data_IF_522476070862
#
_entry.id   IF_522476070862
#
_cell.length_a   1.000
_cell.length_b   1.000
_cell.length_c   1.000
_cell.angle_alpha   90.00
_cell.angle_beta   90.00
_cell.angle_gamma   90.00
#
_symmetry.space_group_name_H-M   'P 1'
#
loop_
_entity.id
_entity.type
_entity.pdbx_description
1 polymer ?
#
# COMPACT_ATOMS: atom_id res chain seq x y z
N UNK A 1 -14.02 6.69 -5.21
CA UNK A 1 -13.57 7.47 -4.30
C UNK A 1 -14.18 7.56 -2.80
N UNK A 2 -13.02 7.49 -1.63
CA UNK A 2 -13.67 7.36 -0.67
C UNK A 2 -14.31 9.01 -0.53
N UNK A 3 -15.54 9.09 0.33
CA UNK A 3 -15.74 10.83 0.97
C UNK A 3 -15.11 10.99 2.19
N UNK A 4 -14.03 10.74 2.77
CA UNK A 4 -13.15 10.84 4.07
C UNK A 4 -11.99 10.73 4.25
N UNK A 5 -11.04 11.33 4.73
CA UNK A 5 -9.76 11.24 4.88
C UNK A 5 -9.52 10.20 5.85
N UNK A 6 -7.98 9.18 5.01
CA UNK A 6 -8.00 7.83 5.58
C UNK A 6 -6.40 7.98 6.02
N UNK A 7 -6.48 6.67 7.00
CA UNK A 7 -4.80 6.00 6.78
C UNK A 7 -4.65 5.03 5.99
N UNK A 8 -3.97 4.70 5.41
CA UNK A 8 -3.86 3.87 4.36
C UNK A 8 -2.13 3.30 4.20
N UNK A 9 -2.30 2.21 3.79
CA UNK A 9 -0.98 1.65 3.11
C UNK A 9 -1.66 0.77 2.14
N UNK A 10 -0.17 0.47 1.47
CA UNK A 10 -0.39 0.17 -0.08
C UNK A 10 -0.05 -1.34 -0.31
N UNK A 11 0.09 -2.26 -1.41
CA UNK A 11 0.52 -3.85 -1.56
C UNK A 11 -0.96 -4.38 -2.18
N UNK A 12 -0.19 -5.81 -2.68
CA UNK A 12 -0.56 -6.39 -3.84
C UNK A 12 -1.75 -7.55 -2.46
N UNK A 13 -0.84 -7.96 -1.23
CA UNK A 13 -1.51 -8.43 0.08
C UNK A 13 -1.68 -9.89 0.02
N UNK A 14 -1.14 -10.56 -1.59
CA UNK A 14 -1.79 -11.76 -1.72
C UNK A 14 -2.01 -12.91 -0.32
N UNK A 15 -2.28 -13.42 -0.12
CA UNK A 15 -2.78 -14.54 0.55
C UNK A 15 -2.56 -13.82 2.42
N UNK A 16 -2.51 -12.64 2.36
CA UNK A 16 -2.72 -11.56 3.55
C UNK A 16 -1.42 -12.45 4.66
N UNK A 17 -0.55 -12.59 4.84
CA UNK A 17 0.38 -12.65 5.56
C UNK A 17 0.97 -12.13 7.09
N UNK A 18 1.48 -12.85 7.45
CA UNK A 18 1.30 -12.16 8.95
C UNK A 18 2.64 -10.38 8.93
N UNK A 19 2.82 -10.25 7.94
CA UNK A 19 3.67 -9.11 7.80
C UNK A 19 2.79 -8.14 7.31
N UNK A 20 1.54 -8.70 6.62
CA UNK A 20 0.46 -7.82 6.30
C UNK A 20 -0.17 -7.67 7.07
N UNK A 21 -0.44 -8.54 8.33
CA UNK A 21 -1.66 -8.61 9.04
C UNK A 21 -0.95 -7.08 10.18
N UNK A 22 0.19 -7.34 10.18
CA UNK A 22 0.91 -6.41 11.22
C UNK A 22 0.89 -5.08 10.64
N UNK A 23 1.34 -4.72 9.70
CA UNK A 23 1.03 -3.32 8.90
C UNK A 23 -0.64 -3.04 8.81
N UNK A 24 -1.31 -3.74 8.67
CA UNK A 24 -2.32 -3.07 8.40
C UNK A 24 -3.38 -3.01 10.41
N UNK A 25 -3.00 -4.25 10.98
CA UNK A 25 -3.08 -3.39 12.35
C UNK A 25 -2.37 -1.69 12.84
N UNK A 26 -1.16 -1.63 12.22
CA UNK A 26 -0.87 -0.16 12.40
C UNK A 26 -1.17 0.74 11.88
N UNK A 27 -2.04 0.64 10.57
CA UNK A 27 -2.67 1.20 10.02
C UNK A 27 -4.13 1.76 10.82
N UNK A 28 -4.53 0.80 10.90
CA UNK A 28 -6.06 0.81 12.27
C UNK A 28 -5.42 1.44 13.48
N UNK A 29 -4.35 1.09 14.11
CA UNK A 29 -4.43 2.08 15.36
C UNK A 29 -3.97 3.64 15.08
N UNK A 30 -3.04 3.96 14.05
CA UNK A 30 -2.97 5.16 13.46
C UNK A 30 -4.15 6.05 13.36
N UNK A 31 -5.18 5.11 12.34
CA UNK A 31 -6.47 5.33 12.32
C UNK A 31 -7.08 6.19 13.22
N UNK A 32 -7.25 5.13 14.25
CA UNK A 32 -7.75 5.39 15.46
C UNK A 32 -7.03 6.40 15.99
N UNK A 33 -6.12 7.08 16.37
CA UNK A 33 -5.38 7.42 17.11
C UNK A 33 -5.96 9.06 16.85
N UNK A 34 -6.13 9.54 15.36
CA UNK A 34 -6.05 10.28 15.02
C UNK A 34 -7.56 10.97 14.54
N UNK A 35 -8.47 10.01 14.71
CA UNK A 35 -9.57 9.81 14.09
C UNK A 35 -10.29 9.75 12.77
N UNK A 36 -9.37 9.25 12.15
CA UNK A 36 -9.27 9.03 10.82
C UNK A 36 -9.81 7.72 10.38
N UNK A 37 -10.33 7.34 9.25
CA UNK A 37 -10.67 5.82 8.99
C UNK A 37 -9.24 5.11 7.67
N UNK A 38 -9.44 3.92 8.03
CA UNK A 38 -8.36 3.13 8.03
C UNK A 38 -8.91 2.53 6.42
N UNK A 39 -7.45 2.48 5.55
CA UNK A 39 -7.92 2.37 4.42
C UNK A 39 -6.91 1.51 3.65
N UNK A 40 -6.86 0.49 2.83
CA UNK A 40 -5.71 -0.72 2.42
C UNK A 40 -6.24 -0.34 1.02
N UNK A 41 -4.84 0.08 0.04
CA UNK A 41 -4.90 -0.07 -1.52
C UNK A 41 -4.40 -0.96 -2.22
N UNK A 42 -5.03 -1.71 -2.62
CA UNK A 42 -4.86 -3.17 -3.48
C UNK A 42 -5.17 -3.30 -4.98
N UNK A 43 -4.56 -3.85 -5.53
CA UNK A 43 -4.90 -4.17 -6.84
C UNK A 43 -5.10 -5.53 -7.31
N UNK A 44 -6.20 -5.96 -8.13
CA UNK A 44 -7.41 -7.13 -8.79
C UNK A 44 -6.11 -7.64 -9.31
N UNK A 45 -5.08 -7.26 -9.88
CA UNK A 45 -4.09 -8.16 -10.44
C UNK A 45 -2.75 -7.38 -10.22
N UNK A 46 -1.44 -8.00 -10.05
CA UNK A 46 -0.63 -8.08 -10.01
C UNK A 46 0.43 -6.62 -10.58
N UNK A 47 0.89 -5.65 -9.80
CA UNK A 47 1.20 -5.02 -11.02
C UNK A 47 2.22 -5.19 -11.54
N UNK A 48 3.01 -6.08 -12.02
CA UNK A 48 4.11 -6.49 -12.53
C UNK A 48 3.60 -7.45 -13.63
N UNK A 49 2.31 -7.90 -13.60
CA UNK A 49 1.62 -8.70 -14.79
C UNK A 49 1.14 -7.30 -15.72
N UNK A 50 0.61 -6.24 -15.19
CA UNK A 50 0.42 -5.26 -16.29
C UNK A 50 1.79 -4.34 -16.69
N UNK A 51 2.92 -4.75 -16.32
CA UNK A 51 3.96 -3.81 -17.04
C UNK A 51 4.74 -4.90 -17.66
N UNK A 52 4.68 -6.26 -17.38
CA UNK A 52 4.69 -7.42 -18.19
C UNK A 52 3.80 -8.32 -18.53
N UNK A 53 3.20 -8.43 -19.62
CA UNK A 53 1.89 -9.82 -19.96
C UNK A 53 2.69 -11.08 -20.18
N UNK A 54 4.15 -11.01 -19.85
CA UNK A 54 4.69 -12.57 -19.74
C UNK A 54 4.84 -13.12 -18.38
N UNK A 55 4.55 -11.91 -17.43
CA UNK A 55 4.67 -12.04 -16.10
C UNK A 55 3.21 -12.82 -15.52
N UNK A 56 3.62 -14.47 -15.17
CA UNK A 56 2.17 -14.85 -14.41
C UNK A 56 2.93 -15.84 -13.08
N UNK A 57 2.27 -14.94 -12.34
CA UNK A 57 2.48 -14.97 -10.77
C UNK A 57 1.84 -16.21 -10.21
N UNK A 58 1.97 -16.89 -9.93
CA UNK A 58 1.91 -17.99 -8.52
C UNK A 58 1.17 -17.01 -7.36
N UNK A 59 0.06 -17.10 -7.91
CA UNK A 59 -1.37 -16.38 -6.24
C UNK A 59 -1.34 -17.78 -5.50
N UNK A 60 -1.96 -16.97 -4.17
CA UNK A 60 -1.91 -17.78 -3.38
C UNK A 60 -3.55 -17.28 -3.22
N UNK A 61 -3.93 -16.32 -3.28
CA UNK A 61 -5.70 -15.95 -3.24
C UNK A 61 -5.91 -15.42 -4.72
N UNK A 62 -7.32 -15.63 -4.73
CA UNK A 62 -8.12 -15.03 -6.30
C UNK A 62 -8.15 -13.83 -5.55
N UNK A 63 -8.42 -12.85 -6.65
CA UNK A 63 -8.93 -11.05 -6.26
C UNK A 63 -10.26 -11.14 -4.98
N UNK A 64 -11.08 -12.42 -5.24
CA UNK A 64 -12.21 -12.46 -4.43
C UNK A 64 -12.11 -13.06 -3.22
N UNK A 65 -11.17 -13.80 -2.97
CA UNK A 65 -10.50 -14.20 -1.65
C UNK A 65 -9.71 -13.07 -0.70
N UNK A 66 -9.14 -12.55 -2.09
CA UNK A 66 -8.54 -11.23 -1.04
C UNK A 66 -8.90 -10.38 -0.18
N UNK A 67 -10.29 -10.03 -1.41
CA UNK A 67 -10.81 -9.08 -0.48
C UNK A 67 -11.42 -9.90 0.41
N UNK A 68 -12.07 -10.44 0.87
CA UNK A 68 -12.52 -11.40 1.61
C UNK A 68 -11.88 -11.50 3.01
N UNK A 69 -10.20 -11.59 2.99
CA UNK A 69 -9.53 -11.80 3.75
C UNK A 69 -9.21 -10.16 4.54
N UNK A 70 -9.03 -9.48 3.58
CA UNK A 70 -8.79 -8.29 3.78
C UNK A 70 -9.88 -7.48 4.93
N UNK A 71 -11.26 -7.47 4.55
CA UNK A 71 -12.46 -6.94 5.33
C UNK A 71 -12.65 -7.73 6.39
N UNK A 72 -11.90 -8.66 6.86
CA UNK A 72 -11.86 -9.16 7.59
C UNK A 72 -10.94 -9.15 8.85
N UNK A 73 -9.90 -8.02 8.43
CA UNK A 73 -8.96 -7.35 9.29
C UNK A 73 -10.00 -6.51 9.87
N UNK A 74 -11.03 -5.65 9.97
CA UNK A 74 -11.60 -4.68 10.64
C UNK A 74 -11.29 -3.21 9.85
N UNK A 75 -10.52 -3.30 8.70
CA UNK A 75 -10.04 -1.85 7.86
C UNK A 75 -11.66 -1.53 7.29
N UNK A 76 -11.53 -0.08 7.49
CA UNK A 76 -13.01 0.72 6.83
C UNK A 76 -13.04 0.68 5.56
N UNK A 77 -11.72 0.75 4.73
CA UNK A 77 -12.22 0.84 3.36
C UNK A 77 -10.78 -0.39 2.76
N UNK A 78 -11.15 -1.34 1.56
CA UNK A 78 -10.41 -2.09 1.01
C UNK A 78 -10.41 -1.28 -0.52
N UNK A 79 -9.39 -0.60 -1.15
CA UNK A 79 -9.65 0.38 -1.76
C UNK A 79 -9.32 -1.34 -3.15
N UNK A 80 -9.65 -1.33 -4.27
CA UNK A 80 -9.14 -2.34 -5.53
C UNK A 80 -8.86 -1.30 -6.47
N UNK A 81 -7.70 -0.84 -6.51
CA UNK A 81 -6.94 0.03 -7.88
C UNK A 81 -6.90 -0.51 -9.00
N UNK A 82 -7.44 -0.40 -10.08
CA UNK A 82 -7.18 -1.10 -11.10
C UNK A 82 -5.58 -0.28 -11.76
N UNK A 83 -4.63 -1.33 -12.10
CA UNK A 83 -3.28 -0.81 -12.06
C UNK A 83 -2.82 -1.11 -13.35
N UNK A 84 -3.68 0.16 -14.39
CA UNK A 84 -3.81 0.88 -15.67
C UNK A 84 -1.97 0.75 -16.33
N UNK A 85 -2.03 1.04 -17.51
CA UNK A 85 -0.48 1.40 -18.09
C UNK A 85 -0.45 2.23 -18.15
N UNK A 86 -1.51 3.33 -18.02
CA UNK A 86 -1.43 4.63 -17.95
C UNK A 86 -0.90 4.89 -15.82
N UNK A 87 -1.28 4.12 -15.23
CA UNK A 87 -1.10 4.48 -13.52
C UNK A 87 -0.02 3.79 -13.75
N UNK A 88 0.59 3.00 -14.23
CA UNK A 88 2.31 2.29 -14.43
C UNK A 88 3.25 3.64 -15.25
N UNK A 89 3.07 4.71 -15.71
CA UNK A 89 3.38 5.03 -16.16
C UNK A 89 3.75 6.82 -14.76
N UNK A 90 2.78 6.96 -13.87
CA UNK A 90 2.94 7.71 -12.57
C UNK A 90 4.38 7.80 -12.00
N UNK A 91 5.36 8.90 -12.19
CA UNK A 91 6.57 9.30 -11.34
C UNK A 91 5.80 8.76 -9.57
N UNK A 92 6.56 8.52 -8.57
CA UNK A 92 5.86 8.10 -7.03
C UNK A 92 5.51 9.39 -6.39
N UNK A 93 5.35 10.89 -7.30
CA UNK A 93 4.90 12.30 -6.64
C UNK A 93 3.59 12.30 -7.75
N UNK A 94 3.76 11.90 -8.70
CA UNK A 94 2.02 12.02 -9.73
C UNK A 94 1.36 10.95 -8.99
N UNK A 95 1.49 9.27 -8.81
CA UNK A 95 0.99 9.06 -7.89
C UNK A 95 0.43 9.21 -7.15
N UNK A 96 1.21 9.51 -5.52
CA UNK A 96 0.76 9.87 -4.46
C UNK A 96 -0.35 11.45 -4.57
N UNK A 97 0.31 11.93 -5.59
CA UNK A 97 -0.64 13.30 -5.45
C UNK A 97 -2.32 12.94 -6.42
N UNK A 98 -2.32 12.33 -7.71
CA UNK A 98 -3.48 12.21 -8.22
C UNK A 98 -3.83 10.84 -7.74
N UNK A 99 -3.33 9.79 -7.20
CA UNK A 99 -4.30 8.64 -6.46
C UNK A 99 -4.32 8.88 -5.03
N UNK A 100 -3.45 8.96 -4.20
CA UNK A 100 -3.35 8.81 -2.89
C UNK A 100 -4.53 10.20 -2.04
N UNK A 101 -3.67 11.35 -2.95
CA UNK A 101 -4.42 12.65 -2.18
C UNK A 101 -5.81 12.74 -3.06
N UNK A 102 -6.22 13.20 -4.54
CA UNK A 102 -7.13 13.51 -5.09
C UNK A 102 -8.26 12.13 -5.26
N UNK A 103 -7.23 10.99 -5.16
CA UNK A 103 -8.82 9.93 -5.68
C UNK A 103 -9.04 9.43 -3.90
N UNK A 104 -8.28 9.34 -2.95
CA UNK A 104 -8.50 8.27 -1.83
C UNK A 104 -8.51 9.37 -0.43
N UNK A 105 -8.08 10.67 -0.68
CA UNK A 105 -8.26 11.02 0.40
C UNK A 105 -6.82 10.89 1.36
N UNK A 106 -5.97 10.28 1.19
CA UNK A 106 -5.03 9.90 1.59
C UNK A 106 -4.35 11.12 2.56
N UNK A 107 -4.60 11.02 4.15
CA UNK A 107 -3.50 12.29 4.79
C UNK A 107 -2.34 11.81 5.62
N UNK A 108 -2.56 9.77 5.86
CA UNK A 108 -1.45 9.65 6.28
C UNK A 108 -0.59 8.19 5.91
N UNK A 109 0.36 8.17 5.35
CA UNK A 109 0.70 6.92 4.45
C UNK A 109 1.28 5.82 4.68
N UNK A 110 1.30 4.52 5.46
CA UNK A 110 2.11 4.09 5.89
C UNK A 110 3.01 2.82 4.99
N UNK A 111 4.15 2.70 4.83
CA UNK A 111 4.97 1.79 4.05
C UNK A 111 5.73 1.10 4.88
N UNK A 112 5.97 -0.01 4.06
CA UNK A 112 7.46 -0.41 4.36
C UNK A 112 8.32 0.23 4.48
N UNK A 113 9.62 0.24 5.20
CA UNK A 113 10.69 1.03 5.07
C UNK A 113 11.56 0.94 3.19
N UNK A 114 11.36 -0.09 3.03
CA UNK A 114 11.58 -0.48 1.75
C UNK A 114 11.19 -0.91 0.18
N UNK A 115 9.79 -0.30 0.77
CA UNK A 115 8.58 -0.51 -0.12
C UNK A 115 8.64 0.46 -1.14
N UNK A 116 8.49 0.50 -2.75
CA UNK A 116 9.17 0.86 -4.04
C UNK A 116 7.40 1.31 -4.61
N UNK A 117 7.35 2.48 -5.06
CA UNK A 117 6.12 2.61 -6.03
C UNK A 117 6.44 3.84 -6.72
N UNK A 118 5.65 3.95 -8.32
CA UNK A 118 5.83 4.90 -9.02
C UNK A 118 6.76 4.29 -10.16
N UNK A 119 6.63 5.00 -11.02
CA UNK A 119 7.40 4.69 -12.54
C UNK A 119 8.76 3.58 -12.53
N UNK A 120 9.64 4.05 -12.06
CA UNK A 120 10.87 3.70 -12.28
C UNK A 120 11.24 2.81 -11.01
N UNK A 121 10.75 2.97 -9.39
CA UNK A 121 11.12 2.63 -8.53
C UNK A 121 12.64 2.53 -7.83
N UNK A 122 13.00 4.14 -8.57
CA UNK A 122 14.28 4.13 -7.83
C UNK A 122 13.91 5.04 -6.86
N UNK A 123 13.08 5.79 -6.50
CA UNK A 123 13.09 6.82 -5.53
C UNK A 123 12.48 6.04 -3.68
N UNK A 124 13.05 6.18 -3.20
CA UNK A 124 12.67 5.39 -1.43
C UNK A 124 11.83 6.26 -0.81
N UNK A 125 11.97 5.82 0.53
CA UNK A 125 11.22 6.20 1.65
C UNK A 125 11.59 7.71 2.07
N UNK A 126 12.42 8.31 1.93
CA UNK A 126 12.82 9.49 2.25
C UNK A 126 12.51 10.37 1.50
N UNK A 127 12.17 10.24 0.05
CA UNK A 127 11.77 11.03 -1.01
C UNK A 127 10.27 10.92 -1.31
N UNK A 128 9.95 9.63 -0.50
CA UNK A 128 7.81 9.86 -0.22
C UNK A 128 7.92 10.54 0.55
N UNK A 129 8.69 10.85 1.92
CA UNK A 129 8.31 11.65 3.00
C UNK A 129 8.50 13.29 2.09
N UNK A 130 9.30 13.27 1.61
CA UNK A 130 9.46 14.72 1.44
C UNK A 130 8.22 14.98 -0.02
N UNK A 131 7.90 14.31 -0.61
CA UNK A 131 6.60 14.45 -1.07
C UNK A 131 5.40 14.69 -0.83
N UNK A 132 5.20 13.66 0.37
CA UNK A 132 4.26 14.36 0.92
C UNK A 132 3.97 15.29 2.04
N UNK A 133 5.36 15.61 2.42
CA UNK A 133 5.27 17.44 2.86
C UNK A 133 4.76 18.12 2.06
N UNK A 134 5.27 18.79 0.69
CA UNK A 134 4.52 19.39 -0.37
C UNK A 134 3.02 19.08 -0.50
N UNK A 135 2.81 18.28 -0.43
CA UNK A 135 1.09 17.92 -1.00
C UNK A 135 0.10 17.53 -0.05
N UNK A 136 0.73 17.31 1.51
CA UNK A 136 -0.18 16.96 3.01
C UNK A 136 -0.62 15.52 3.36
N UNK A 137 0.13 15.01 2.87
CA UNK A 137 0.40 13.04 3.28
C UNK A 137 1.95 13.37 4.16
N UNK A 138 1.24 12.86 5.33
CA UNK A 138 2.43 12.27 5.99
C UNK A 138 2.88 10.74 5.92
N UNK A 139 3.98 10.99 5.82
CA UNK A 139 4.24 9.54 5.57
C UNK A 139 5.27 9.03 6.74
N UNK A 140 4.94 7.51 6.63
CA UNK A 140 5.18 7.26 8.48
C UNK A 140 5.91 5.74 8.24
N UNK A 141 7.03 5.13 7.93
CA UNK A 141 7.45 3.79 7.87
C UNK A 141 6.68 3.17 9.26
N UNK A 142 6.85 1.74 8.59
CA UNK A 142 5.76 0.51 9.57
C UNK A 142 7.09 0.24 10.41
N UNK A 143 6.52 0.48 11.96
CA UNK A 143 7.43 0.57 13.05
C UNK A 143 7.76 -0.82 13.25
N UNK A 144 9.23 -1.65 12.55
CA UNK A 144 9.13 -2.72 13.20
C UNK A 144 9.87 -2.37 14.34
N UNK A 145 9.49 -2.90 15.68
CA UNK A 145 9.93 -2.96 16.93
C UNK A 145 11.53 -3.57 17.13
N UNK A 146 11.51 -4.48 16.45
CA UNK A 146 12.86 -5.06 16.67
C UNK A 146 13.07 -5.25 14.88
N UNK A 147 14.65 -5.66 14.78
CA UNK A 147 15.47 -6.31 13.47
C UNK A 147 15.20 -7.29 12.72
N UNK A 148 14.47 -8.45 13.42
CA UNK A 148 14.23 -9.44 12.95
C UNK A 148 12.96 -9.28 12.65
N UNK A 149 11.80 -8.30 12.98
CA UNK A 149 10.38 -8.36 12.55
C UNK A 149 10.47 -7.37 11.26
N UNK A 150 11.71 -6.33 10.97
CA UNK A 150 11.60 -5.75 9.76
C UNK A 150 12.06 -5.77 9.07
N UNK A 151 13.42 -7.62 8.92
CA UNK A 151 13.62 -8.15 8.34
C UNK A 151 12.45 -9.17 7.68
N UNK A 152 11.65 -9.44 8.19
CA UNK A 152 10.78 -10.62 8.09
C UNK A 152 9.63 -9.81 7.25
N UNK A 153 9.24 -8.69 7.72
CA UNK A 153 8.20 -7.81 7.03
C UNK A 153 9.13 -7.15 5.60
N UNK A 154 10.17 -7.08 5.51
CA UNK A 154 10.63 -6.91 4.13
C UNK A 154 10.87 -8.38 3.03
N UNK A 155 10.93 -8.62 3.60
CA UNK A 155 10.87 -10.46 3.02
C UNK A 155 10.00 -10.56 2.29
N UNK A 156 8.61 -10.54 3.44
CA UNK A 156 7.16 -10.76 2.69
C UNK A 156 6.24 -9.78 2.08
N UNK A 157 7.30 -8.58 1.90
CA UNK A 157 7.26 -7.34 1.24
C UNK A 157 7.18 -8.01 -0.30
N UNK A 158 8.72 -8.10 -0.36
CA UNK A 158 9.47 -8.38 -1.39
C UNK A 158 8.71 -9.49 -2.28
N UNK A 159 8.17 -10.82 -1.78
CA UNK A 159 7.61 -11.84 -1.88
C UNK A 159 5.67 -11.58 -2.85
N UNK A 160 5.16 -10.66 -2.31
CA UNK A 160 3.99 -10.26 -1.80
C UNK A 160 3.92 -9.22 -3.29
N UNK A 161 5.20 -7.91 -3.24
CA UNK A 161 4.75 -6.98 -4.33
C UNK A 161 5.75 -6.89 -4.82
N UNK A 162 6.50 -7.62 -4.73
CA UNK A 162 8.31 -7.74 -5.98
C UNK A 162 8.41 -7.67 -6.78
#
# INVERSE_FOLDING_TARGET
MIPEPCVATIGFFDGVHMGHRYLIQQVKEIAAAKGLRSALVTFPVHPRKVMNAAYHPELLTTPEEKTNLLAGTGVDYCLMLDFTPDISRLTAKEFMTQILKERYQVKYLVIGYDHRFGHNRSEGFDDYVRYGQAIGIKVGASAGTQAEDALTMKRLYQAACG
#
